data_IF_565059972158
#
_entry.id   IF_565059972158
#
_cell.length_a   1.000
_cell.length_b   1.000
_cell.length_c   1.000
_cell.angle_alpha   90.00
_cell.angle_beta   90.00
_cell.angle_gamma   90.00
#
_symmetry.space_group_name_H-M   'P 1'
#
loop_
_entity.id
_entity.type
_entity.pdbx_description
1 polymer ?
#
# COMPACT_ATOMS: atom_id res chain seq x y z
N UNK A 1 -12.56 -19.19 20.43
CA UNK A 1 -11.72 -19.08 19.33
C UNK A 1 -11.15 -17.74 20.40
N UNK A 2 -11.92 -16.74 20.86
CA UNK A 2 -11.00 -15.20 21.44
C UNK A 2 -10.36 -15.32 22.92
N UNK A 3 -11.01 -16.44 23.56
CA UNK A 3 -9.96 -17.12 24.91
C UNK A 3 -8.95 -18.22 24.60
N UNK A 4 -8.85 -18.72 23.36
CA UNK A 4 -8.00 -19.64 23.35
C UNK A 4 -6.82 -19.09 22.37
N UNK A 5 -6.85 -17.70 22.04
CA UNK A 5 -5.71 -16.96 21.82
C UNK A 5 -4.73 -16.55 23.49
N UNK A 6 -5.36 -16.11 24.21
CA UNK A 6 -4.82 -15.59 25.25
C UNK A 6 -4.04 -16.75 25.82
N UNK A 7 -4.95 -18.19 26.40
CA UNK A 7 -4.51 -18.79 27.03
C UNK A 7 -4.04 -20.39 26.29
N UNK A 8 -2.75 -20.55 26.47
CA UNK A 8 -1.51 -21.75 25.60
C UNK A 8 -2.27 -22.89 26.12
N UNK A 9 -2.44 -23.74 25.20
CA UNK A 9 -2.65 -25.63 24.99
C UNK A 9 -3.91 -25.77 24.61
N UNK A 10 -4.18 -25.94 23.37
CA UNK A 10 -4.87 -26.57 22.78
C UNK A 10 -4.39 -28.47 22.57
N UNK A 11 -4.42 -29.15 22.91
CA UNK A 11 -3.82 -30.16 22.48
C UNK A 11 -4.74 -30.65 20.86
N UNK A 12 -3.95 -31.34 19.98
CA UNK A 12 -4.40 -31.84 18.57
C UNK A 12 -5.18 -32.68 18.80
N UNK A 13 -6.86 -32.41 18.85
CA UNK A 13 -7.65 -33.18 18.40
C UNK A 13 -8.94 -32.89 17.88
N UNK A 14 -8.46 -33.43 16.24
CA UNK A 14 -10.23 -32.89 15.44
C UNK A 14 -10.77 -31.72 15.80
N UNK A 15 -10.32 -30.47 14.92
CA UNK A 15 -11.25 -29.19 14.35
C UNK A 15 -12.28 -30.37 13.31
N UNK A 16 -13.38 -30.52 13.64
CA UNK A 16 -14.32 -31.19 12.65
C UNK A 16 -15.26 -30.09 12.08
N UNK A 17 -16.02 -29.80 10.82
CA UNK A 17 -16.66 -29.44 9.94
C UNK A 17 -17.66 -28.37 10.50
N UNK A 18 -17.90 -28.57 11.41
CA UNK A 18 -19.11 -27.75 12.73
C UNK A 18 -18.44 -26.54 13.54
N UNK A 19 -17.25 -26.96 13.87
CA UNK A 19 -16.05 -26.01 14.88
C UNK A 19 -15.67 -24.52 13.58
N UNK A 20 -15.83 -24.98 12.57
CA UNK A 20 -16.00 -23.88 11.85
C UNK A 20 -16.92 -22.79 11.43
N UNK A 21 -18.29 -22.97 11.97
CA UNK A 21 -18.73 -22.00 11.70
C UNK A 21 -19.22 -21.24 13.01
N UNK A 22 -18.36 -19.95 12.89
CA UNK A 22 -18.64 -18.87 13.67
C UNK A 22 -19.91 -18.24 13.94
N UNK A 23 -20.88 -18.09 14.40
CA UNK A 23 -21.92 -17.75 14.84
C UNK A 23 -21.55 -16.27 15.91
N UNK A 24 -21.87 -15.11 14.64
CA UNK A 24 -21.46 -13.64 15.41
C UNK A 24 -22.72 -13.35 15.68
N UNK A 25 -22.82 -14.12 17.30
CA UNK A 25 -23.88 -13.25 18.02
C UNK A 25 -24.12 -11.48 18.37
N UNK A 26 -23.39 -10.81 18.01
CA UNK A 26 -23.35 -9.38 18.22
C UNK A 26 -22.84 -8.35 17.17
N UNK A 27 -23.02 -9.03 15.80
CA UNK A 27 -23.54 -8.20 14.84
C UNK A 27 -24.76 -7.85 14.39
N UNK A 28 -25.37 -6.98 14.13
CA UNK A 28 -26.59 -6.55 13.83
C UNK A 28 -27.50 -6.91 12.63
N UNK A 29 -26.55 -7.47 12.11
CA UNK A 29 -27.21 -8.01 10.54
C UNK A 29 -26.82 -9.16 10.31
N UNK A 30 -26.37 -10.44 11.13
CA UNK A 30 -26.45 -11.59 11.06
C UNK A 30 -25.96 -12.92 9.52
N UNK A 31 -24.76 -11.51 9.17
CA UNK A 31 -24.07 -12.36 8.22
C UNK A 31 -23.32 -13.48 8.97
N UNK A 32 -23.25 -14.87 8.21
CA UNK A 32 -22.53 -15.95 8.39
C UNK A 32 -21.37 -16.51 8.19
N UNK A 33 -20.09 -16.16 8.16
CA UNK A 33 -18.50 -16.60 7.58
C UNK A 33 -18.65 -18.04 6.79
N UNK A 34 -18.89 -18.11 5.38
CA UNK A 34 -19.28 -19.33 4.93
C UNK A 34 -17.34 -19.20 3.87
N UNK A 35 -16.54 -19.68 4.49
CA UNK A 35 -15.22 -19.86 3.63
C UNK A 35 -15.48 -20.66 2.51
N UNK A 36 -16.39 -21.63 2.60
CA UNK A 36 -16.38 -22.70 1.39
C UNK A 36 -16.84 -21.78 0.05
N UNK A 37 -17.12 -20.62 -0.07
CA UNK A 37 -17.33 -19.62 -1.38
C UNK A 37 -15.94 -19.29 -2.19
N UNK A 38 -14.89 -19.59 -1.54
CA UNK A 38 -13.53 -18.95 -1.41
C UNK A 38 -13.00 -19.62 -1.97
N UNK A 39 -12.05 -19.10 -3.03
CA UNK A 39 -10.94 -19.83 -3.61
C UNK A 39 -10.68 -20.48 -3.23
N UNK A 40 -10.13 -21.99 -3.42
CA UNK A 40 -9.16 -22.56 -2.86
C UNK A 40 -7.84 -22.58 -2.27
N UNK A 41 -7.17 -21.89 -2.88
CA UNK A 41 -6.00 -20.92 -2.32
C UNK A 41 -5.91 -19.85 -0.83
N UNK A 42 -7.39 -19.00 -1.52
CA UNK A 42 -7.52 -18.27 0.09
C UNK A 42 -8.08 -19.00 1.32
N UNK A 43 -8.96 -20.35 1.09
CA UNK A 43 -8.92 -21.12 2.01
C UNK A 43 -8.06 -22.03 2.62
N UNK A 44 -6.61 -22.03 1.80
CA UNK A 44 -5.96 -22.97 2.48
C UNK A 44 -4.90 -22.06 3.14
N UNK A 45 -5.21 -20.73 2.37
CA UNK A 45 -4.26 -19.44 2.98
C UNK A 45 -4.39 -19.30 4.44
N UNK A 46 -5.98 -19.25 4.58
CA UNK A 46 -6.13 -18.96 5.87
C UNK A 46 -6.33 -19.84 7.28
N UNK A 47 -6.53 -20.79 6.55
CA UNK A 47 -6.04 -22.44 7.39
C UNK A 47 -4.84 -22.22 7.92
N UNK A 48 -4.04 -22.21 7.30
CA UNK A 48 -2.83 -22.26 7.35
C UNK A 48 -2.34 -21.07 8.48
N UNK A 49 -2.27 -20.23 8.17
CA UNK A 49 -2.58 -18.78 8.51
C UNK A 49 -2.84 -19.26 10.25
N UNK A 50 -4.44 -19.34 10.13
CA UNK A 50 -4.82 -19.92 11.49
C UNK A 50 -3.63 -20.74 12.58
N UNK A 51 -3.87 -22.21 11.68
CA UNK A 51 -3.04 -22.63 12.23
C UNK A 51 -1.44 -22.04 12.36
N UNK A 52 -1.11 -21.09 12.10
CA UNK A 52 0.56 -20.88 12.47
C UNK A 52 0.16 -20.14 13.69
N UNK A 53 -1.07 -19.04 13.69
CA UNK A 53 -1.25 -17.99 14.90
C UNK A 53 -1.53 -18.91 15.89
N UNK A 54 -2.01 -20.04 15.66
CA UNK A 54 -2.14 -20.97 17.26
C UNK A 54 -1.30 -21.92 17.66
N UNK A 55 0.38 -21.94 16.96
CA UNK A 55 1.53 -22.89 17.27
C UNK A 55 0.98 -24.54 16.66
N UNK A 56 0.06 -24.12 16.12
CA UNK A 56 0.12 -25.91 15.57
C UNK A 56 1.01 -25.98 14.26
N UNK A 57 1.28 -24.77 13.44
CA UNK A 57 2.55 -25.25 12.25
C UNK A 57 2.79 -24.27 11.95
N UNK A 58 4.35 -24.23 11.55
CA UNK A 58 5.42 -23.58 11.75
C UNK A 58 6.14 -23.77 9.70
N UNK A 59 6.78 -22.53 9.97
CA UNK A 59 7.41 -22.50 8.92
C UNK A 59 9.41 -22.38 9.62
N UNK A 60 10.07 -24.12 8.73
CA UNK A 60 11.23 -23.83 9.43
C UNK A 60 12.28 -22.45 9.48
N UNK A 61 12.38 -21.37 10.41
CA UNK A 61 12.99 -20.70 10.35
C UNK A 61 12.96 -20.13 11.28
N UNK A 62 14.09 -19.27 11.76
CA UNK A 62 14.70 -18.81 13.32
C UNK A 62 13.91 -17.28 13.73
N UNK A 63 12.91 -16.57 12.42
CA UNK A 63 12.18 -15.56 12.71
C UNK A 63 10.86 -15.73 12.74
N UNK A 64 10.46 -16.93 12.35
CA UNK A 64 8.89 -17.89 12.18
C UNK A 64 8.31 -17.35 13.80
N UNK A 65 9.17 -17.33 15.06
CA UNK A 65 8.37 -17.38 15.91
C UNK A 65 8.34 -15.62 16.72
N UNK A 66 9.31 -14.69 16.16
CA UNK A 66 9.61 -13.69 16.16
C UNK A 66 8.11 -12.64 15.50
N UNK A 67 7.80 -13.88 14.03
CA UNK A 67 6.66 -13.07 13.27
C UNK A 67 5.62 -13.21 13.63
N UNK A 68 5.36 -14.15 14.45
CA UNK A 68 4.01 -14.85 15.07
C UNK A 68 3.79 -14.08 16.41
N UNK A 69 4.93 -13.45 16.90
CA UNK A 69 4.65 -12.79 18.23
C UNK A 69 4.32 -11.12 17.78
N UNK A 70 4.83 -10.90 16.41
CA UNK A 70 4.49 -9.44 15.72
C UNK A 70 3.01 -9.55 15.31
N UNK A 71 2.37 -10.83 14.37
CA UNK A 71 1.39 -10.96 14.09
C UNK A 71 0.07 -10.81 15.39
N UNK A 72 0.34 -11.37 16.57
CA UNK A 72 -0.55 -11.41 17.55
C UNK A 72 -0.36 -10.04 18.21
N UNK A 73 0.29 -9.01 17.75
CA UNK A 73 0.50 -8.24 18.31
C UNK A 73 -0.30 -6.86 17.86
N UNK A 74 -0.45 -7.19 16.16
CA UNK A 74 -1.11 -6.76 15.66
C UNK A 74 -2.62 -6.16 15.30
N UNK A 75 -2.72 -7.71 15.85
CA UNK A 75 -4.22 -8.42 16.08
C UNK A 75 -5.05 -7.90 17.59
N UNK A 76 -3.82 -7.54 18.74
CA UNK A 76 -4.58 -7.00 19.62
C UNK A 76 -4.51 -5.47 19.88
N UNK A 77 -3.32 -4.91 19.35
CA UNK A 77 -3.33 -3.05 18.80
C UNK A 77 -3.15 -3.06 17.61
N UNK A 78 -3.63 -2.49 17.29
CA UNK A 78 -3.05 -2.63 15.77
C UNK A 78 -2.19 -0.76 15.53
N UNK A 79 -2.13 -0.25 16.31
CA UNK A 79 -1.75 1.42 16.02
C UNK A 79 -0.32 0.97 15.48
N UNK A 80 0.32 1.73 14.95
CA UNK A 80 1.81 1.72 14.87
C UNK A 80 2.54 2.76 15.71
N UNK A 81 2.85 2.38 16.52
CA UNK A 81 4.13 3.04 17.65
C UNK A 81 5.88 3.03 17.43
N UNK A 82 6.62 3.77 17.95
CA UNK A 82 7.86 4.08 17.84
C UNK A 82 8.58 2.89 18.46
N UNK A 83 7.94 2.46 19.68
CA UNK A 83 8.08 1.23 20.02
C UNK A 83 7.95 -0.21 19.36
N UNK A 84 6.71 -0.07 18.62
CA UNK A 84 6.90 -1.36 17.89
C UNK A 84 8.15 -1.31 16.82
N UNK A 85 8.49 -0.51 16.08
CA UNK A 85 9.65 -0.11 15.67
C UNK A 85 11.14 -0.36 15.32
N UNK A 86 11.23 -0.78 17.40
CA UNK A 86 12.06 -0.61 18.01
C UNK A 86 12.31 -2.10 19.17
N UNK A 87 11.46 -2.70 19.33
CA UNK A 87 10.85 -4.34 19.30
C UNK A 87 11.87 -4.97 18.96
N UNK A 88 11.85 -6.29 19.61
CA UNK A 88 13.11 -6.85 19.78
C UNK A 88 13.17 -8.04 18.18
N UNK A 89 11.61 -7.86 17.63
CA UNK A 89 11.60 -8.95 16.35
C UNK A 89 11.98 -7.91 14.96
N UNK A 90 12.13 -6.51 15.39
CA UNK A 90 12.95 -5.59 14.47
C UNK A 90 13.91 -6.51 13.88
N UNK A 91 15.30 -6.87 14.42
CA UNK A 91 15.80 -7.50 14.08
C UNK A 91 15.84 -8.57 12.92
N UNK A 92 14.87 -9.14 12.95
CA UNK A 92 14.11 -10.09 11.90
C UNK A 92 13.71 -9.83 10.91
N UNK A 93 13.97 -8.64 10.51
CA UNK A 93 13.65 -7.94 9.40
C UNK A 93 13.66 -8.63 8.08
N UNK A 94 13.83 -8.59 6.78
CA UNK A 94 14.30 -8.41 5.51
C UNK A 94 15.56 -7.77 5.46
N UNK A 95 16.66 -8.54 4.36
CA UNK A 95 17.59 -7.27 4.05
C UNK A 95 17.98 -6.23 3.24
N UNK A 96 16.70 -6.38 3.01
CA UNK A 96 15.89 -5.28 2.14
C UNK A 96 15.41 -4.07 2.52
N UNK A 97 14.57 -4.28 3.95
CA UNK A 97 14.87 -3.61 5.04
C UNK A 97 15.59 -3.18 5.38
N UNK A 98 17.02 -3.57 5.87
CA UNK A 98 18.18 -3.27 6.05
C UNK A 98 18.95 -2.42 5.31
N UNK A 99 19.17 -2.46 4.14
CA UNK A 99 19.27 -1.64 2.73
C UNK A 99 18.48 -0.74 2.82
N UNK A 100 17.44 -0.73 2.96
CA UNK A 100 16.38 1.04 2.77
C UNK A 100 17.09 1.91 3.89
N UNK A 101 16.97 1.27 5.18
CA UNK A 101 17.56 1.60 6.59
C UNK A 101 19.22 2.36 6.37
N UNK A 102 20.26 2.34 5.74
CA UNK A 102 21.08 2.39 5.40
C UNK A 102 21.28 3.97 4.10
N UNK A 103 20.01 3.73 3.85
CA UNK A 103 19.87 5.03 2.78
C UNK A 103 19.41 6.30 3.17
N UNK A 104 18.39 6.74 4.37
CA UNK A 104 17.96 7.63 5.23
C UNK A 104 18.25 7.59 6.86
N UNK A 105 18.21 8.75 7.62
CA UNK A 105 18.20 8.84 8.59
C UNK A 105 17.24 10.21 9.34
N UNK A 106 17.46 10.32 10.38
CA UNK A 106 16.68 11.35 10.75
C UNK A 106 16.58 12.85 10.00
N UNK A 107 18.03 12.97 9.16
CA UNK A 107 18.16 14.22 8.78
C UNK A 107 16.62 14.67 7.73
N UNK A 108 16.55 13.52 6.83
CA UNK A 108 15.61 13.66 5.88
C UNK A 108 14.29 13.87 6.36
N UNK A 109 13.78 13.19 7.46
CA UNK A 109 12.66 13.28 8.42
C UNK A 109 12.35 15.02 8.86
N UNK A 110 13.72 15.47 9.59
CA UNK A 110 13.35 16.65 10.44
C UNK A 110 12.89 17.67 8.82
N UNK A 111 13.70 17.41 7.75
CA UNK A 111 13.63 18.16 6.67
C UNK A 111 12.14 18.02 6.18
N UNK A 112 11.44 16.63 6.01
CA UNK A 112 9.87 16.78 5.63
C UNK A 112 9.04 17.58 6.72
N UNK A 113 9.53 17.22 8.10
CA UNK A 113 8.53 18.34 9.30
C UNK A 113 8.95 19.66 8.80
N UNK A 114 9.83 20.10 8.68
CA UNK A 114 10.34 21.47 8.18
C UNK A 114 9.65 21.91 6.99
N UNK A 115 9.56 21.13 5.53
CA UNK A 115 8.67 20.89 4.61
C UNK A 115 7.40 21.56 5.23
N UNK A 116 6.53 20.62 5.76
CA UNK A 116 5.41 20.56 5.99
C UNK A 116 5.13 21.93 6.97
N UNK A 117 5.56 22.43 7.68
CA UNK A 117 5.55 23.60 8.76
C UNK A 117 5.65 24.67 7.69
N UNK A 118 6.32 24.86 6.95
CA UNK A 118 6.76 25.94 5.78
C UNK A 118 5.61 26.27 5.01
N UNK A 119 5.13 25.15 4.66
CA UNK A 119 3.91 24.84 3.33
C UNK A 119 2.84 25.13 4.34
N UNK A 120 2.24 24.50 5.64
CA UNK A 120 1.19 25.26 6.63
C UNK A 120 1.47 27.34 6.92
N UNK A 121 2.74 27.51 6.45
CA UNK A 121 2.52 28.92 6.84
C UNK A 121 2.23 29.72 5.56
N UNK A 122 2.81 28.89 4.46
CA UNK A 122 2.79 29.86 2.82
C UNK A 122 1.01 29.62 2.63
N UNK A 123 0.05 28.54 3.48
CA UNK A 123 -1.17 29.00 3.23
C UNK A 123 -2.32 29.50 3.92
N UNK A 124 -1.13 29.89 5.29
CA UNK A 124 -1.50 30.64 6.22
C UNK A 124 -2.52 32.28 6.17
N UNK A 125 -3.84 31.91 5.88
CA UNK A 125 -4.82 33.39 5.51
C UNK A 125 -5.17 33.08 4.47
N UNK A 126 -4.99 32.32 3.57
CA UNK A 126 -5.20 31.79 1.90
C UNK A 126 -6.62 31.00 2.03
N UNK A 127 -6.88 30.66 1.24
CA UNK A 127 -8.31 30.06 0.71
C UNK A 127 -7.76 28.44 0.42
N UNK A 128 -8.54 27.33 1.25
CA UNK A 128 -8.32 25.68 1.49
C UNK A 128 -7.20 25.32 0.43
N UNK A 129 -6.28 24.08 0.55
CA UNK A 129 -5.73 23.38 -0.58
C UNK A 129 -6.61 23.17 -0.75
N UNK A 130 -6.88 22.90 -2.48
CA UNK A 130 -7.50 21.34 -3.19
C UNK A 130 -7.74 20.50 -2.70
N UNK A 131 -8.23 19.24 -1.66
CA UNK A 131 -7.64 18.17 -1.89
C UNK A 131 -9.04 17.28 -1.34
N UNK A 132 -8.53 15.95 -1.54
CA UNK A 132 -9.87 15.24 -1.27
C UNK A 132 -9.53 14.70 0.41
N UNK A 133 -10.67 14.71 1.03
CA UNK A 133 -11.31 14.22 2.51
C UNK A 133 -11.01 12.61 2.45
N UNK A 134 -9.87 12.65 2.37
CA UNK A 134 -10.36 10.78 2.53
C UNK A 134 -11.09 9.93 3.57
N UNK A 135 -11.01 10.18 4.49
CA UNK A 135 -12.02 9.48 5.47
C UNK A 135 -13.59 10.36 4.59
N UNK A 136 -14.30 11.22 4.37
CA UNK A 136 -15.46 11.54 3.69
C UNK A 136 -15.49 11.18 2.53
N UNK A 137 -14.38 10.91 1.72
CA UNK A 137 -14.88 10.34 0.38
C UNK A 137 -14.56 8.75 0.70
N UNK A 138 -13.86 7.99 1.08
CA UNK A 138 -13.99 6.58 1.63
C UNK A 138 -15.42 6.12 2.40
N UNK A 139 -16.16 6.84 2.92
CA UNK A 139 -17.48 7.01 3.84
C UNK A 139 -18.90 7.15 2.78
N UNK A 140 -18.30 7.47 1.96
CA UNK A 140 -19.29 8.45 0.42
C UNK A 140 -19.49 6.70 -0.48
N UNK A 141 -18.40 5.76 -0.51
CA UNK A 141 -18.16 4.85 -1.23
C UNK A 141 -18.01 3.77 -1.04
N UNK A 142 -17.27 3.64 0.02
CA UNK A 142 -16.83 2.13 0.51
C UNK A 142 -18.10 1.24 0.60
N UNK A 143 -18.99 1.52 0.67
CA UNK A 143 -20.48 0.18 0.64
C UNK A 143 -20.75 0.28 -0.62
N UNK A 144 -19.98 0.56 -1.77
CA UNK A 144 -20.53 0.10 -2.86
C UNK A 144 -19.13 -0.29 -3.51
N UNK A 145 -17.70 -0.95 -2.70
CA UNK A 145 -16.81 -1.43 -3.32
C UNK A 145 -17.62 -2.83 -3.32
N UNK A 146 -17.67 -4.04 -4.35
CA UNK A 146 -17.37 -5.46 -4.78
C UNK A 146 -16.24 -6.02 -4.09
N UNK A 147 -16.02 -6.11 -3.11
CA UNK A 147 -14.67 -7.01 -2.72
C UNK A 147 -14.76 -7.97 -2.81
N UNK A 148 -13.76 -9.09 -3.25
CA UNK A 148 -13.57 -10.29 -3.45
C UNK A 148 -14.02 -11.38 -2.28
N UNK A 149 -14.54 -12.33 -2.47
CA UNK A 149 -15.10 -13.34 -1.08
C UNK A 149 -13.67 -13.58 0.07
N UNK A 150 -12.78 -13.89 0.18
CA UNK A 150 -11.90 -13.82 1.05
C UNK A 150 -11.82 -12.83 1.99
N UNK A 151 -12.00 -11.45 1.50
CA UNK A 151 -11.88 -10.52 2.17
C UNK A 151 -13.42 -9.78 3.00
N UNK A 152 -13.59 -10.58 4.30
CA UNK A 152 -14.95 -10.81 4.74
C UNK A 152 -15.09 -9.79 5.60
N UNK A 153 -15.68 -9.59 6.45
CA UNK A 153 -17.09 -8.67 5.88
C UNK A 153 -16.76 -7.70 5.00
N UNK A 154 -17.80 -7.60 3.46
CA UNK A 154 -17.66 -6.49 2.95
C UNK A 154 -18.12 -5.11 3.21
N UNK A 155 -18.69 -5.22 4.42
CA UNK A 155 -19.16 -3.99 5.25
C UNK A 155 -18.27 -3.46 6.37
N UNK A 156 -17.30 -4.20 6.65
CA UNK A 156 -15.86 -3.61 7.52
C UNK A 156 -14.64 -2.82 6.65
N UNK A 157 -14.98 -1.74 7.09
CA UNK A 157 -13.94 -0.84 6.31
C UNK A 157 -12.28 -1.52 6.17
N UNK A 158 -11.87 -2.46 6.97
CA UNK A 158 -10.51 -2.74 7.78
C UNK A 158 -10.55 -3.88 5.89
N UNK A 159 -12.27 -5.06 5.69
CA UNK A 159 -11.79 -5.72 5.18
C UNK A 159 -11.61 -4.90 3.47
N UNK A 160 -12.04 -3.66 3.15
CA UNK A 160 -12.37 -3.08 2.09
C UNK A 160 -11.25 -2.34 1.80
N UNK A 161 -9.90 -2.29 2.66
CA UNK A 161 -8.80 -1.78 2.84
C UNK A 161 -8.13 -2.86 2.31
N UNK A 162 -7.97 -4.18 3.05
CA UNK A 162 -7.42 -5.15 2.89
C UNK A 162 -7.32 -5.75 1.22
N UNK A 163 -8.44 -5.68 0.89
CA UNK A 163 -8.93 -5.92 -0.89
C UNK A 163 -8.22 -4.95 -1.51
N UNK A 164 -8.51 -3.46 -1.37
CA UNK A 164 -8.21 -2.60 -2.07
C UNK A 164 -6.79 -2.09 -2.73
N UNK A 165 -6.82 -1.46 -1.17
CA UNK A 165 -5.66 -0.78 -0.96
C UNK A 165 -4.01 -1.95 -0.25
N UNK A 166 -4.76 -3.11 -0.18
CA UNK A 166 -3.47 -4.23 0.18
C UNK A 166 -3.24 -5.33 -0.99
N UNK A 167 -4.14 -6.41 -0.70
CA UNK A 167 -3.54 -7.31 -2.13
C UNK A 167 -4.16 -6.65 -2.91
N UNK A 168 -5.18 -6.19 -4.02
CA UNK A 168 -5.19 -5.88 -5.74
C UNK A 168 -4.01 -5.13 -5.77
N UNK A 169 -3.93 -4.27 -4.90
CA UNK A 169 -2.88 -3.04 -5.84
C UNK A 169 -1.40 -3.74 -5.65
N UNK A 170 -0.91 -4.21 -4.80
CA UNK A 170 0.20 -4.90 -4.07
C UNK A 170 0.51 -6.23 -4.79
N UNK A 171 -0.15 -6.33 -5.56
CA UNK A 171 -0.52 -7.75 -6.73
C UNK A 171 0.17 -7.59 -8.06
N UNK A 172 -0.52 -6.03 -8.32
CA UNK A 172 0.02 -5.76 -9.72
C UNK A 172 1.39 -5.08 -9.75
N UNK A 173 2.49 -5.10 -8.56
CA UNK A 173 3.68 -5.03 -8.33
C UNK A 173 4.38 -6.05 -8.16
N UNK A 174 3.79 -6.96 -7.84
CA UNK A 174 4.59 -8.50 -7.76
C UNK A 174 4.47 -9.14 -9.16
N UNK A 175 3.35 -8.89 -10.07
CA UNK A 175 2.72 -9.62 -11.14
C UNK A 175 4.01 -8.96 -12.13
N UNK A 176 5.11 -7.88 -11.75
CA UNK A 176 6.08 -7.50 -12.86
C UNK A 176 6.78 -8.93 -13.06
N UNK A 177 7.15 -9.70 -11.85
CA UNK A 177 7.87 -11.51 -12.01
C UNK A 177 7.22 -12.15 -11.03
N UNK A 178 5.80 -12.20 -10.75
CA UNK A 178 5.37 -13.76 -10.40
C UNK A 178 3.98 -13.57 -11.52
N UNK A 179 3.57 -15.02 -11.79
CA UNK A 179 2.32 -15.53 -12.23
C UNK A 179 1.16 -14.48 -11.04
N UNK A 180 0.31 -14.22 -11.90
CA UNK A 180 -0.54 -13.73 -11.29
C UNK A 180 -1.40 -14.70 -10.22
N UNK A 181 -1.06 -15.65 -9.86
CA UNK A 181 -2.10 -16.90 -8.54
C UNK A 181 -0.65 -16.62 -7.62
N UNK A 182 0.04 -16.40 -7.86
CA UNK A 182 0.93 -15.52 -6.81
C UNK A 182 1.18 -15.14 -6.58
N UNK A 183 1.58 -13.64 -7.15
CA UNK A 183 1.38 -12.30 -7.20
C UNK A 183 0.04 -12.10 -6.25
N UNK A 184 -1.02 -12.57 -6.32
CA UNK A 184 -2.14 -12.39 -5.73
C UNK A 184 -2.43 -13.17 -4.35
N UNK A 185 -1.67 -14.06 -4.31
CA UNK A 185 -0.93 -14.51 -3.02
C UNK A 185 -0.64 -14.18 -2.16
N UNK A 186 1.17 -13.83 -2.66
CA UNK A 186 2.02 -12.76 -2.05
C UNK A 186 1.57 -11.35 -1.69
N UNK A 187 0.46 -11.43 -1.89
CA UNK A 187 0.07 -9.44 -1.95
C UNK A 187 -1.04 -9.61 -0.17
N UNK A 188 -0.96 -10.38 0.15
CA UNK A 188 -1.75 -10.37 1.30
C UNK A 188 -0.47 -10.00 2.69
N UNK A 189 0.64 -10.32 2.33
CA UNK A 189 1.81 -9.89 2.82
C UNK A 189 1.65 -8.23 3.28
N UNK A 190 0.82 -7.81 2.12
CA UNK A 190 0.35 -6.26 2.91
C UNK A 190 -0.64 -6.22 3.92
N UNK A 191 -1.20 -7.28 4.61
CA UNK A 191 -2.30 -6.84 5.52
C UNK A 191 -1.65 -6.57 6.30
N UNK A 192 -0.76 -6.46 7.16
CA UNK A 192 -0.18 -6.14 9.05
C UNK A 192 0.05 -4.68 8.76
N UNK A 193 0.90 -4.35 7.56
CA UNK A 193 0.41 -2.89 7.19
C UNK A 193 -0.82 -2.18 7.00
N UNK A 194 -1.85 -2.66 6.31
CA UNK A 194 -3.10 -1.85 6.32
C UNK A 194 -3.80 -1.96 7.51
N UNK A 195 -3.44 -3.43 8.38
CA UNK A 195 -4.65 -3.25 9.62
C UNK A 195 -3.97 -2.13 10.78
N UNK A 196 -2.33 -1.88 10.39
CA UNK A 196 -1.77 -0.52 11.06
C UNK A 196 -2.48 1.11 10.62
N UNK A 197 -2.39 1.30 9.21
CA UNK A 197 -3.24 2.21 8.62
C UNK A 197 -4.54 2.51 8.83
N UNK A 198 -5.20 1.32 8.88
CA UNK A 198 -6.73 1.62 9.62
C UNK A 198 -6.98 1.54 10.93
N UNK A 199 -6.16 1.14 11.30
CA UNK A 199 -6.19 1.00 13.11
C UNK A 199 -7.07 2.54 13.62
N UNK A 200 -6.71 3.53 13.42
CA UNK A 200 -7.55 4.91 14.15
C UNK A 200 -8.72 4.84 13.75
N UNK A 201 -9.03 3.79 13.09
CA UNK A 201 -11.15 3.90 12.85
C UNK A 201 -11.35 2.34 12.45
N UNK A 202 -10.78 1.09 12.67
CA UNK A 202 -11.27 0.15 12.47
C UNK A 202 -10.41 -0.83 13.90
N UNK A 203 -10.53 -0.25 15.17
CA UNK A 203 -10.02 -1.26 16.56
C UNK A 203 -11.05 -1.98 17.07
N UNK A 204 -12.27 -1.77 16.42
CA UNK A 204 -13.00 -2.79 16.73
C UNK A 204 -13.44 -4.00 15.75
N UNK A 205 -12.36 -3.82 14.81
CA UNK A 205 -12.28 -5.32 13.63
C UNK A 205 -11.16 -6.33 13.74
N UNK A 206 -11.81 -6.18 15.10
CA UNK A 206 -10.28 -7.71 16.06
C UNK A 206 -10.73 -8.78 15.15
N UNK A 207 -12.07 -9.47 15.15
CA UNK A 207 -12.10 -10.85 14.08
C UNK A 207 -11.68 -10.49 12.65
N UNK A 208 -11.96 -9.44 11.94
CA UNK A 208 -11.48 -9.29 10.71
C UNK A 208 -10.18 -9.01 10.58
N UNK A 209 -9.64 -8.34 11.70
CA UNK A 209 -8.12 -8.38 11.67
C UNK A 209 -7.25 -9.43 12.02
N UNK A 210 -7.95 -10.77 12.97
CA UNK A 210 -7.33 -12.09 12.74
C UNK A 210 -7.72 -12.34 11.29
N UNK A 211 -8.92 -12.58 10.68
CA UNK A 211 -8.56 -13.41 9.11
C UNK A 211 -7.87 -12.75 8.24
N UNK A 212 -7.55 -11.05 8.37
CA UNK A 212 -6.57 -10.63 7.24
C UNK A 212 -5.41 -11.38 8.10
N UNK A 213 -4.92 -11.20 9.11
CA UNK A 213 -3.40 -11.72 9.38
C UNK A 213 -3.36 -12.93 9.34
N UNK A 214 -4.48 -13.71 9.13
CA UNK A 214 -4.18 -15.19 8.86
C UNK A 214 -3.92 -15.47 7.78
N UNK A 215 -4.87 -14.16 6.77
CA UNK A 215 -3.81 -14.74 4.74
C UNK A 215 -2.81 -14.20 4.45
N UNK A 216 -2.34 -13.37 5.85
CA UNK A 216 -0.86 -12.62 5.56
C UNK A 216 0.13 -14.11 6.06
N UNK A 217 -0.48 -14.42 7.01
CA UNK A 217 0.74 -15.30 7.78
C UNK A 217 0.86 -16.90 7.12
N UNK A 218 -0.40 -17.39 6.40
CA UNK A 218 -0.96 -18.21 5.66
C UNK A 218 0.64 -18.51 4.11
N UNK A 219 0.05 -17.27 3.94
CA UNK A 219 1.37 -16.61 2.50
C UNK A 219 2.81 -17.27 2.82
N UNK A 220 3.27 -17.03 4.21
CA UNK A 220 4.32 -17.63 4.81
C UNK A 220 4.78 -19.51 4.67
N UNK A 221 3.77 -19.52 4.55
CA UNK A 221 3.64 -21.56 4.59
C UNK A 221 3.77 -21.61 2.67
N UNK A 222 3.15 -20.93 1.72
CA UNK A 222 2.94 -20.69 0.63
C UNK A 222 4.70 -20.19 -0.26
N UNK A 223 5.65 -19.62 0.55
CA UNK A 223 6.64 -19.16 -0.15
C UNK A 223 7.99 -19.10 0.73
N UNK A 224 7.59 -19.69 2.09
CA UNK A 224 8.50 -20.18 2.70
C UNK A 224 9.58 -19.38 3.53
N UNK A 225 10.44 -20.19 4.20
CA UNK A 225 11.24 -18.92 4.94
C UNK A 225 12.37 -17.70 4.61
N UNK A 226 12.10 -17.50 2.69
CA UNK A 226 12.34 -16.70 2.28
C UNK A 226 11.64 -15.12 2.59
N UNK A 227 10.09 -15.30 2.86
CA UNK A 227 9.44 -14.40 3.29
C UNK A 227 8.79 -14.33 4.55
N UNK A 228 9.58 -14.70 5.15
CA UNK A 228 9.26 -14.70 7.18
C UNK A 228 9.46 -13.33 7.50
N UNK A 229 10.80 -13.08 6.69
CA UNK A 229 11.52 -11.78 8.08
C UNK A 229 10.91 -10.18 7.30
N UNK A 230 10.32 -10.34 5.76
CA UNK A 230 9.43 -9.64 4.86
C UNK A 230 8.19 -9.42 6.04
N UNK A 231 7.53 -10.17 6.30
CA UNK A 231 6.28 -10.09 6.64
C UNK A 231 6.33 -8.94 7.98
N UNK A 232 7.92 -8.81 8.34
CA UNK A 232 7.90 -8.32 9.92
C UNK A 232 8.54 -6.44 9.44
N UNK A 233 8.85 -6.82 7.86
CA UNK A 233 9.13 -5.57 7.76
C UNK A 233 7.79 -4.27 7.80
N UNK A 234 7.05 -4.63 8.26
CA UNK A 234 5.57 -3.72 8.79
C UNK A 234 6.00 -3.34 10.24
N UNK A 235 6.98 -4.18 10.67
CA UNK A 235 7.24 -3.52 12.64
C UNK A 235 8.13 -1.88 12.13
N UNK A 236 8.18 -1.62 11.69
CA UNK A 236 9.41 -0.64 10.88
C UNK A 236 8.86 0.48 10.75
N UNK A 237 7.97 1.14 10.40
CA UNK A 237 7.08 2.52 9.64
C UNK A 237 7.72 3.57 10.62
N UNK A 238 7.32 3.18 11.82
CA UNK A 238 7.99 4.55 12.30
C UNK A 238 10.10 4.09 12.63
N UNK A 239 10.35 3.62 11.54
CA UNK A 239 11.79 3.06 11.62
C UNK A 239 12.89 4.48 11.36
N UNK A 240 13.78 4.61 11.40
CA UNK A 240 14.94 5.93 11.37
C UNK A 240 16.08 4.90 11.29
N UNK A 241 16.53 5.31 9.68
CA UNK A 241 17.54 4.44 9.40
C UNK A 241 19.02 5.39 9.62
N UNK A 242 20.09 4.97 9.47
CA UNK A 242 21.81 5.33 10.02
C UNK A 242 22.30 6.54 8.89
N UNK A 243 21.77 6.76 7.69
CA UNK A 243 22.26 7.96 6.88
C UNK A 243 22.11 9.14 7.44
N UNK A 244 23.12 10.32 7.11
CA UNK A 244 22.74 11.88 6.98
C UNK A 244 22.42 12.28 5.21
N UNK A 245 22.05 11.33 4.81
CA UNK A 245 22.13 11.95 3.33
C UNK A 245 20.74 12.48 3.16
N UNK A 246 20.83 14.06 2.45
CA UNK A 246 19.69 14.56 2.32
C UNK A 246 19.13 14.88 0.82
N UNK A 247 18.64 13.63 -0.21
CA UNK A 247 18.67 13.25 -1.47
C UNK A 247 17.02 13.27 -1.86
N UNK A 248 16.96 13.59 -2.64
CA UNK A 248 15.35 12.59 -3.42
C UNK A 248 15.30 10.98 -3.19
N UNK A 249 16.66 10.55 -3.65
CA UNK A 249 16.70 9.03 -3.12
C UNK A 249 16.60 9.08 -1.41
N UNK A 250 16.85 9.44 -0.50
CA UNK A 250 16.91 9.34 0.78
C UNK A 250 15.58 9.47 1.29
N UNK A 251 14.87 10.66 0.46
CA UNK A 251 13.52 10.38 0.53
C UNK A 251 12.64 9.04 -0.26
N UNK A 252 13.10 8.66 -0.96
CA UNK A 252 12.08 7.91 -1.75
C UNK A 252 12.60 6.26 -0.37
N UNK A 253 13.60 6.44 -0.22
CA UNK A 253 14.49 5.41 0.62
C UNK A 253 13.43 5.29 2.05
N UNK A 254 13.56 6.34 2.62
CA UNK A 254 12.57 6.88 3.90
C UNK A 254 11.11 6.30 3.92
N UNK A 255 11.09 6.47 2.37
CA UNK A 255 8.91 6.67 2.14
C UNK A 255 9.15 5.06 1.45
N UNK A 256 9.91 4.52 1.23
CA UNK A 256 9.69 3.15 0.77
C UNK A 256 9.44 2.12 2.52
N UNK A 257 10.23 2.19 3.20
CA UNK A 257 10.57 2.12 4.50
C UNK A 257 8.93 2.04 5.67
N UNK A 258 8.75 3.58 5.25
CA UNK A 258 7.37 4.20 6.03
C UNK A 258 6.02 3.50 6.02
N UNK A 259 6.42 2.90 3.97
CA UNK A 259 5.07 2.41 3.03
C UNK A 259 4.80 0.94 3.27
N UNK A 260 5.83 0.74 4.15
CA UNK A 260 5.65 -0.80 4.27
C UNK A 260 5.62 -1.83 2.98
N UNK A 261 6.98 -1.20 1.46
CA UNK A 261 6.68 -1.84 0.78
C UNK A 261 7.70 -2.32 0.28
N UNK A 262 8.58 -3.04 1.04
CA UNK A 262 9.75 -4.21 1.14
C UNK A 262 9.23 -5.21 0.46
N UNK A 263 7.84 -5.46 0.92
CA UNK A 263 7.07 -6.75 0.24
C UNK A 263 6.74 -6.97 -1.37
N UNK A 264 7.04 -6.27 -1.74
CA UNK A 264 6.71 -6.15 -3.14
C UNK A 264 7.94 -5.85 -4.12
N UNK A 265 8.95 -6.46 -3.96
CA UNK A 265 10.25 -6.78 -4.05
C UNK A 265 11.09 -8.38 -4.95
N UNK A 266 11.41 -8.66 -6.34
CA UNK A 266 11.86 -9.80 -6.59
C UNK A 266 12.70 -9.96 -5.60
N UNK A 267 13.41 -9.52 -5.26
CA UNK A 267 14.82 -9.61 -4.29
C UNK A 267 14.39 -10.77 -3.36
N UNK A 268 12.73 -10.88 -2.71
CA UNK A 268 12.26 -11.69 -1.46
C UNK A 268 12.39 -12.97 -2.20
N UNK A 269 12.14 -12.93 -3.53
CA UNK A 269 11.61 -14.32 -4.40
C UNK A 269 12.63 -14.64 -4.76
N UNK A 270 14.03 -14.26 -4.65
CA UNK A 270 15.45 -14.84 -5.24
C UNK A 270 15.28 -14.86 -7.10
N UNK A 271 15.19 -13.50 -7.38
CA UNK A 271 14.55 -13.16 -8.81
C UNK A 271 15.94 -12.14 -9.51
N UNK A 272 15.89 -11.46 -8.39
CA UNK A 272 17.11 -10.50 -8.14
C UNK A 272 18.26 -9.89 -7.47
N UNK A 273 19.31 -9.39 -7.79
CA UNK A 273 20.55 -8.77 -6.66
C UNK A 273 19.39 -6.97 -5.58
N UNK A 274 20.03 -7.35 -4.63
CA UNK A 274 19.54 -6.27 -3.82
C UNK A 274 18.92 -4.84 -4.05
N UNK A 275 20.19 -4.28 -5.15
CA UNK A 275 19.95 -2.75 -5.54
C UNK A 275 18.42 -2.80 -6.10
N UNK A 276 18.33 -3.94 -7.34
CA UNK A 276 17.32 -3.88 -8.18
C UNK A 276 16.46 -3.77 -7.75
N UNK A 277 16.17 -4.73 -6.30
CA UNK A 277 14.94 -5.41 -5.65
C UNK A 277 14.48 -4.00 -5.26
N UNK A 278 15.73 -2.81 -4.81
CA UNK A 278 14.91 -1.61 -4.03
C UNK A 278 14.25 -1.16 -4.70
N UNK A 279 14.09 -1.21 -6.20
CA UNK A 279 13.52 -0.20 -7.20
C UNK A 279 12.01 -0.14 -7.01
N UNK A 280 11.16 -1.34 -7.09
CA UNK A 280 9.86 -1.25 -6.78
C UNK A 280 9.39 -0.73 -5.65
N UNK A 281 9.55 -1.14 -4.44
CA UNK A 281 9.51 -0.20 -2.91
C UNK A 281 9.40 1.16 -2.83
N UNK A 282 10.30 1.98 -3.78
CA UNK A 282 11.21 2.86 -3.71
C UNK A 282 9.77 3.64 -4.61
N UNK A 283 9.63 3.10 -5.81
CA UNK A 283 9.23 3.49 -6.84
C UNK A 283 7.32 3.77 -6.27
N UNK A 284 7.24 2.67 -5.52
CA UNK A 284 5.52 2.37 -5.29
C UNK A 284 4.88 3.33 -4.35
N UNK A 285 6.13 4.13 -3.41
CA UNK A 285 5.58 4.92 -2.16
C UNK A 285 6.04 6.49 -2.96
N UNK A 286 6.95 6.62 -3.72
CA UNK A 286 7.14 7.89 -4.65
C UNK A 286 5.69 7.96 -5.71
N UNK A 287 5.42 7.23 -6.53
CA UNK A 287 4.24 7.72 -7.12
C UNK A 287 2.86 7.74 -6.20
N UNK A 288 2.61 6.85 -4.78
CA UNK A 288 1.57 7.04 -4.09
C UNK A 288 2.18 8.89 -3.56
N UNK A 289 2.88 9.08 -3.19
CA UNK A 289 3.35 10.73 -2.45
C UNK A 289 3.16 11.54 -3.40
N UNK A 290 3.36 11.03 -4.61
CA UNK A 290 2.64 12.38 -5.73
C UNK A 290 1.54 12.47 -5.48
N UNK A 291 0.62 11.14 -6.24
CA UNK A 291 -0.92 11.42 -6.15
C UNK A 291 -1.27 11.90 -5.02
N UNK A 292 -1.48 11.73 -3.56
CA UNK A 292 -1.49 12.18 -2.45
C UNK A 292 -1.35 13.21 -1.84
N UNK A 293 -0.13 13.80 -2.66
CA UNK A 293 0.44 15.25 -2.21
C UNK A 293 -0.66 16.17 -1.61
N UNK A 294 -1.52 16.57 -2.51
CA UNK A 294 -2.65 17.49 -1.93
C UNK A 294 -3.17 17.10 -0.60
N UNK A 295 -3.64 15.70 -0.43
CA UNK A 295 -4.62 15.34 0.84
C UNK A 295 -3.53 15.40 1.75
N UNK A 296 -2.46 14.93 2.14
CA UNK A 296 -1.50 15.11 3.07
C UNK A 296 -1.06 16.56 3.34
N UNK A 297 -0.64 17.19 2.69
CA UNK A 297 -0.53 18.92 2.51
C UNK A 297 -2.05 19.26 3.74
N UNK A 298 -2.80 19.17 2.61
CA UNK A 298 -4.02 19.62 3.60
C UNK A 298 -4.42 19.34 4.98
N UNK A 299 -3.73 17.91 5.30
CA UNK A 299 -3.76 17.19 6.78
C UNK A 299 -2.86 17.92 7.83
N UNK A 300 -1.64 18.77 6.82
CA UNK A 300 -0.61 19.03 7.62
C UNK A 300 0.98 17.25 7.51
N UNK A 301 0.14 16.71 7.33
CA UNK A 301 0.86 15.62 7.50
C UNK A 301 2.22 15.62 6.91
N UNK A 302 3.70 15.13 7.76
CA UNK A 302 5.23 15.32 6.79
C UNK A 302 5.25 13.76 6.43
N UNK A 303 4.77 13.26 6.64
CA UNK A 303 5.28 11.86 5.98
C UNK A 303 5.04 11.46 4.12
N UNK A 304 5.78 12.39 3.52
CA UNK A 304 5.70 12.75 2.09
C UNK A 304 6.55 13.12 1.46
N UNK A 305 7.16 12.43 0.55
CA UNK A 305 8.91 12.75 0.05
C UNK A 305 8.73 14.18 -0.51
N UNK A 306 7.38 14.65 -1.20
CA UNK A 306 7.20 16.17 -1.83
C UNK A 306 7.46 16.90 -0.42
N UNK A 307 7.35 16.62 0.83
CA UNK A 307 7.15 17.34 1.88
C UNK A 307 8.94 17.76 1.94
N UNK A 308 9.25 16.67 1.94
CA UNK A 308 10.95 16.21 1.86
C UNK A 308 11.94 17.27 0.83
N UNK A 309 11.16 17.61 -0.29
CA UNK A 309 11.87 17.95 -1.47
C UNK A 309 11.52 19.61 -0.77
N UNK A 310 10.46 20.31 -0.70
CA UNK A 310 9.91 21.54 -0.09
C UNK A 310 10.46 21.99 1.14
N UNK A 311 11.06 20.69 2.11
CA UNK A 311 11.81 21.39 2.99
C UNK A 311 13.15 21.62 2.97
N UNK A 312 14.30 20.69 1.77
CA UNK A 312 14.93 20.82 1.11
C UNK A 312 15.24 22.41 0.57
N UNK A 313 14.32 23.11 0.17
CA UNK A 313 14.70 24.29 -0.40
C UNK A 313 14.42 24.74 -1.58
N UNK A 314 13.86 23.25 -2.29
CA UNK A 314 13.20 23.17 -3.50
C UNK A 314 12.66 24.14 -4.62
N UNK A 315 12.70 24.79 -5.81
CA UNK A 315 11.57 25.75 -6.20
C UNK A 315 10.82 24.77 -6.85
N UNK A 316 10.63 23.43 -7.13
CA UNK A 316 9.34 23.02 -7.74
C UNK A 316 9.52 21.16 -7.09
N UNK A 317 9.27 21.57 -5.95
CA UNK A 317 9.53 20.11 -5.73
C UNK A 317 8.67 19.06 -5.70
N UNK A 318 7.82 18.99 -6.38
CA UNK A 318 6.46 17.98 -7.12
C UNK A 318 7.60 17.30 -8.19
N UNK A 319 7.93 18.81 -9.30
CA UNK A 319 8.48 17.99 -10.47
C UNK A 319 9.93 17.33 -10.29
N UNK A 320 10.56 17.70 -9.13
CA UNK A 320 12.17 17.10 -8.47
C UNK A 320 11.86 16.15 -8.49
N UNK A 321 10.94 15.38 -7.51
CA UNK A 321 10.61 14.15 -6.82
C UNK A 321 9.96 13.38 -7.94
N UNK A 322 9.50 13.65 -8.84
CA UNK A 322 8.85 13.06 -10.05
C UNK A 322 9.58 12.72 -11.04
N UNK A 323 10.83 13.43 -11.54
CA UNK A 323 11.53 13.43 -12.18
C UNK A 323 12.66 11.81 -11.46
N UNK A 324 13.28 12.19 -9.98
CA UNK A 324 13.74 11.26 -9.13
C UNK A 324 13.04 9.86 -9.47
N UNK A 325 12.08 9.78 -9.09
CA UNK A 325 11.27 8.12 -9.08
C UNK A 325 10.90 7.77 -10.16
N UNK A 326 10.90 9.00 -11.77
CA UNK A 326 11.30 8.32 -13.46
C UNK A 326 12.42 8.09 -13.79
N UNK A 327 13.39 8.60 -12.76
CA UNK A 327 15.40 8.30 -13.26
C UNK A 327 14.91 6.89 -12.65
N UNK A 328 15.08 6.66 -11.36
CA UNK A 328 14.77 5.32 -10.18
C UNK A 328 14.08 4.12 -11.03
N UNK A 329 12.71 4.51 -11.49
CA UNK A 329 12.20 3.36 -12.81
C UNK A 329 13.26 2.67 -13.49
N UNK A 330 14.29 3.57 -14.22
CA UNK A 330 15.40 3.32 -15.56
C UNK A 330 16.22 2.29 -15.08
N UNK A 331 16.58 2.01 -13.56
CA UNK A 331 17.41 0.61 -13.26
C UNK A 331 16.68 -0.54 -13.34
N UNK A 332 15.13 -0.93 -13.08
CA UNK A 332 14.57 -1.83 -13.75
C UNK A 332 12.83 -1.12 -13.60
N UNK A 333 12.79 -1.08 -15.13
CA UNK A 333 11.43 -0.70 -15.95
C UNK A 333 10.26 -1.31 -15.22
N UNK A 334 10.22 -2.83 -15.39
CA UNK A 334 9.36 -3.42 -15.36
C UNK A 334 9.05 -3.24 -14.10
N UNK A 335 9.30 -3.32 -13.03
CA UNK A 335 8.85 -3.66 -11.73
C UNK A 335 8.70 -2.26 -11.33
N UNK A 336 9.23 -1.19 -11.31
CA UNK A 336 8.99 0.07 -11.73
C UNK A 336 7.72 0.60 -12.40
N UNK A 337 7.22 0.29 -13.44
CA UNK A 337 5.68 0.92 -13.90
C UNK A 337 5.11 -0.30 -13.60
N UNK A 338 5.10 -1.28 -12.99
CA UNK A 338 4.01 -1.84 -12.47
C UNK A 338 3.82 -1.35 -11.04
N UNK A 339 5.11 -0.73 -9.96
CA UNK A 339 4.46 -0.31 -9.22
C UNK A 339 4.02 1.23 -9.64
N UNK A 340 4.05 1.84 -10.15
CA UNK A 340 3.57 3.26 -10.58
C UNK A 340 2.17 2.46 -11.07
N UNK A 341 1.72 1.48 -11.94
CA UNK A 341 0.24 1.33 -12.44
C UNK A 341 -0.63 0.51 -11.03
N UNK A 342 0.32 0.08 -10.11
CA UNK A 342 -0.68 0.02 -8.80
C UNK A 342 -0.94 1.07 -8.15
N UNK A 343 -0.12 1.81 -8.18
CA UNK A 343 -0.64 3.22 -7.05
C UNK A 343 -1.83 3.88 -7.86
N UNK A 344 -1.45 4.36 -9.51
CA UNK A 344 -2.13 4.63 -10.04
C UNK A 344 -3.64 4.35 -10.23
N UNK A 345 -3.52 2.63 -10.24
CA UNK A 345 -4.86 1.99 -10.01
C UNK A 345 -5.45 2.47 -8.61
N UNK A 346 -5.16 2.27 -7.33
CA UNK A 346 -5.45 2.50 -6.32
C UNK A 346 -5.92 3.95 -6.19
N UNK A 347 -5.29 4.88 -6.99
CA UNK A 347 -5.58 6.34 -6.52
C UNK A 347 -6.87 6.57 -7.05
N UNK A 348 -7.14 6.10 -8.44
CA UNK A 348 -8.22 6.25 -9.50
C UNK A 348 -9.18 5.32 -9.19
N UNK A 349 -9.43 4.34 -8.44
CA UNK A 349 -10.47 3.48 -8.37
C UNK A 349 -11.10 3.46 -6.63
N UNK A 350 -10.05 4.05 -6.06
CA UNK A 350 -10.37 3.41 -4.32
C UNK A 350 -10.95 5.15 -3.99
N UNK A 351 -12.18 4.72 -2.83
CA UNK A 351 -12.71 5.68 -2.40
C UNK A 351 -12.02 6.77 -1.73
N UNK A 352 -11.07 6.06 -1.11
CA UNK A 352 -10.00 6.95 0.02
C UNK A 352 -9.14 7.80 -0.78
N UNK A 353 -8.74 7.50 -1.58
CA UNK A 353 -8.10 8.38 -2.45
C UNK A 353 -8.50 9.38 -3.46
N UNK A 354 -9.93 8.84 -4.00
CA UNK A 354 -10.62 9.79 -5.27
C UNK A 354 -10.06 11.02 -6.17
N UNK A 355 -8.52 10.24 -6.56
CA UNK A 355 -7.96 11.06 -7.77
C UNK A 355 -8.70 11.70 -8.41
N UNK A 356 -9.77 11.04 -9.11
CA UNK A 356 -10.68 11.55 -10.25
C UNK A 356 -11.46 12.60 -10.03
N UNK A 357 -11.42 13.27 -8.66
CA UNK A 357 -12.04 14.82 -8.27
C UNK A 357 -11.43 15.83 -8.97
N UNK A 358 -10.21 15.57 -8.95
CA UNK A 358 -9.01 16.56 -9.34
C UNK A 358 -9.70 17.34 -10.63
N UNK A 359 -9.57 18.53 -10.71
CA UNK A 359 -10.40 19.12 -12.13
C UNK A 359 -9.66 20.34 -12.19
N UNK A 360 -9.21 21.07 -13.40
CA UNK A 360 -8.65 22.54 -13.28
C UNK A 360 -7.99 22.63 -14.81
N UNK A 361 -7.52 23.76 -14.53
CA UNK A 361 -6.30 24.01 -15.37
C UNK A 361 -4.86 23.37 -15.10
N UNK A 362 -4.22 23.53 -16.08
CA UNK A 362 -2.78 22.28 -15.73
C UNK A 362 -1.70 22.67 -16.77
N UNK A 363 -0.67 23.28 -16.56
CA UNK A 363 0.36 23.49 -17.23
C UNK A 363 0.78 22.30 -18.23
N UNK A 364 2.09 22.79 -19.26
CA UNK A 364 2.45 21.69 -20.40
C UNK A 364 2.77 21.12 -19.32
N UNK A 365 2.99 19.21 -20.54
CA UNK A 365 3.69 18.31 -20.23
C UNK A 365 5.42 18.63 -19.88
N UNK A 366 6.19 18.04 -19.17
CA UNK A 366 7.50 18.13 -18.87
C UNK A 366 8.14 16.91 -20.06
N UNK A 367 9.08 17.60 -20.83
CA UNK A 367 9.48 16.92 -22.15
C UNK A 367 10.26 15.74 -21.68
N UNK A 368 11.25 16.35 -20.51
CA UNK A 368 11.77 14.89 -19.58
C UNK A 368 10.97 13.93 -18.59
N UNK A 369 10.19 14.33 -18.14
CA UNK A 369 9.25 13.43 -17.52
C UNK A 369 8.71 12.12 -18.52
N UNK A 370 8.13 12.89 -19.90
CA UNK A 370 8.06 12.41 -20.70
C UNK A 370 8.24 11.01 -21.59
N UNK A 371 9.82 11.97 -21.87
CA UNK A 371 11.21 10.92 -22.20
C UNK A 371 11.32 9.46 -21.62
N UNK A 372 11.95 9.89 -20.24
CA UNK A 372 11.61 8.82 -19.27
C UNK A 372 10.85 7.69 -19.08
N UNK A 373 9.76 7.97 -19.41
CA UNK A 373 8.36 7.42 -19.09
C UNK A 373 8.89 6.30 -20.71
N UNK A 374 8.70 7.03 -21.22
CA UNK A 374 8.27 5.97 -22.99
C UNK A 374 10.23 5.49 -23.00
N UNK A 375 10.79 5.78 -22.53
CA UNK A 375 11.91 4.87 -22.30
C UNK A 375 11.89 3.58 -21.57
N UNK A 376 11.29 3.95 -20.17
CA UNK A 376 11.17 2.95 -19.27
C UNK A 376 10.02 2.09 -19.55
N UNK A 377 8.99 2.41 -20.58
CA UNK A 377 7.74 1.49 -21.24
C UNK A 377 8.52 0.73 -22.24
N UNK A 378 9.33 1.07 -22.84
CA UNK A 378 10.00 0.36 -23.92
C UNK A 378 10.81 -0.68 -23.44
N UNK A 379 11.11 -0.20 -22.79
CA UNK A 379 12.35 -1.50 -21.79
C UNK A 379 11.78 -2.14 -21.22
N UNK A 380 10.83 -2.10 -20.61
CA UNK A 380 9.81 -2.95 -19.45
C UNK A 380 9.27 -3.99 -20.62
N UNK A 381 9.07 -3.33 -22.38
CA UNK A 381 8.09 -4.59 -23.14
C UNK A 381 6.69 -4.05 -22.71
N UNK A 382 6.07 -2.86 -22.51
CA UNK A 382 4.93 -2.30 -22.16
C UNK A 382 4.83 -1.35 -23.43
N UNK A 383 3.43 -1.19 -23.91
CA UNK A 383 3.00 -0.30 -24.78
C UNK A 383 3.19 1.33 -24.06
N UNK A 384 3.23 2.17 -25.27
CA UNK A 384 2.82 3.57 -24.82
C UNK A 384 1.28 3.45 -25.64
N UNK A 385 0.34 3.38 -24.54
CA UNK A 385 -0.49 3.54 -24.73
C UNK A 385 -1.78 4.68 -24.11
N UNK A 386 -1.30 5.72 -23.66
CA UNK A 386 -1.92 6.69 -23.06
C UNK A 386 -3.27 6.65 -22.83
N UNK A 387 -4.29 6.52 -21.87
CA UNK A 387 -5.48 6.04 -21.50
C UNK A 387 -6.06 7.31 -20.76
N UNK A 388 -7.71 7.97 -20.75
CA UNK A 388 -7.85 9.24 -19.95
C UNK A 388 -8.66 8.25 -18.57
N UNK A 389 -7.95 8.44 -17.63
CA UNK A 389 -8.45 7.82 -16.40
C UNK A 389 -9.80 8.07 -15.93
N UNK A 390 -10.31 7.38 -15.17
CA UNK A 390 -11.53 7.54 -14.56
C UNK A 390 -11.82 9.10 -14.32
N UNK A 391 -13.50 9.77 -14.71
CA UNK A 391 -13.75 10.92 -14.00
C UNK A 391 -14.11 10.83 -13.52
N UNK A 392 -14.99 9.93 -12.70
CA UNK A 392 -16.26 9.90 -11.56
C UNK A 392 -15.68 8.16 -10.92
N UNK A 393 -16.43 8.56 -9.56
CA UNK A 393 -16.24 6.68 -8.50
C UNK A 393 -17.10 5.60 -9.96
N UNK A 394 -18.12 6.09 -10.85
CA UNK A 394 -18.94 5.27 -11.03
C UNK A 394 -18.10 5.00 -12.73
N UNK A 395 -17.14 5.94 -13.26
CA UNK A 395 -16.62 5.72 -14.27
C UNK A 395 -15.53 4.43 -14.08
N UNK A 396 -14.63 4.53 -12.88
CA UNK A 396 -13.99 3.38 -12.81
C UNK A 396 -14.71 2.36 -12.04
N UNK A 397 -16.16 1.87 -12.32
CA UNK A 397 -16.61 0.79 -11.96
C UNK A 397 -16.26 -0.51 -12.90
N UNK A 398 -15.91 -0.08 -13.97
CA UNK A 398 -15.03 -1.34 -14.94
C UNK A 398 -13.88 -1.91 -14.38
N UNK A 399 -13.30 -1.16 -14.05
CA UNK A 399 -11.66 -1.41 -13.84
C UNK A 399 -11.73 -1.90 -12.69
N UNK A 400 -12.97 -1.88 -11.64
CA UNK A 400 -13.10 -2.57 -10.04
C UNK A 400 -13.53 -3.72 -10.16
N UNK A 401 -14.44 -3.71 -11.50
CA UNK A 401 -14.84 -5.46 -11.41
C UNK A 401 -13.97 -6.13 -12.41
N UNK A 402 -12.99 -6.21 -13.25
CA UNK A 402 -11.53 -6.17 -13.68
C UNK A 402 -10.76 -6.84 -12.34
N UNK A 403 -10.15 -5.64 -10.94
CA UNK A 403 -9.55 -6.00 -10.65
C UNK A 403 -10.34 -7.11 -9.35
N UNK A 404 -11.92 -7.08 -9.27
CA UNK A 404 -12.22 -8.32 -8.78
C UNK A 404 -11.96 -9.54 -9.52
N UNK A 405 -12.30 -9.51 -10.75
CA UNK A 405 -11.58 -11.22 -11.53
C UNK A 405 -10.30 -11.13 -11.79
N UNK A 406 -9.39 -10.15 -11.13
CA UNK A 406 -8.07 -10.24 -10.53
C UNK A 406 -7.70 -10.91 -9.32
N UNK A 407 -8.59 -10.81 -8.58
CA UNK A 407 -8.02 -11.35 -7.08
C UNK A 407 -9.15 -12.69 -7.27
N UNK A 408 -10.05 -12.95 -7.55
CA UNK A 408 -10.86 -13.96 -7.50
C UNK A 408 -10.54 -15.02 -8.47
N UNK A 409 -9.87 -14.98 -9.70
CA UNK A 409 -9.93 -15.73 -10.87
C UNK A 409 -8.43 -15.58 -11.43
N UNK A 410 -7.58 -14.89 -10.59
CA UNK A 410 -5.97 -14.72 -11.24
C UNK A 410 -6.16 -14.39 -12.54
N UNK A 411 -6.84 -13.63 -12.91
CA UNK A 411 -7.02 -13.12 -14.24
C UNK A 411 -6.51 -11.90 -14.65
N UNK A 412 -5.23 -11.23 -15.56
CA UNK A 412 -4.76 -9.80 -15.68
C UNK A 412 -5.98 -8.99 -16.39
N UNK A 413 -6.53 -9.44 -17.91
CA UNK A 413 -7.11 -8.69 -18.67
C UNK A 413 -6.40 -7.65 -19.19
N UNK A 414 -5.16 -7.28 -18.78
CA UNK A 414 -4.53 -5.81 -19.21
C UNK A 414 -4.48 -4.70 -18.36
N UNK A 415 -4.59 -5.33 -16.98
CA UNK A 415 -5.31 -3.75 -15.95
C UNK A 415 -4.03 -3.33 -15.68
N UNK A 416 -2.62 -4.18 -15.61
CA UNK A 416 -1.76 -2.84 -15.37
C UNK A 416 -1.42 -2.24 -16.41
N UNK A 417 -1.73 -2.47 -17.72
CA UNK A 417 -1.67 -2.11 -18.82
C UNK A 417 -2.85 -0.33 -19.16
N UNK A 418 -3.40 -0.98 -18.69
CA UNK A 418 -4.82 0.13 -18.43
C UNK A 418 -4.25 1.39 -17.56
N UNK A 419 -3.82 0.94 -16.03
CA UNK A 419 -3.80 1.73 -14.78
C UNK A 419 -2.20 2.52 -15.76
N UNK A 420 -1.46 1.99 -15.95
CA UNK A 420 -0.14 2.33 -17.13
C UNK A 420 -0.37 3.50 -18.13
N UNK A 421 -1.97 3.47 -18.66
CA UNK A 421 -2.07 4.06 -19.64
C UNK A 421 -2.68 5.52 -18.97
N UNK A 422 -3.52 5.38 -17.88
CA UNK A 422 -3.60 6.45 -17.42
C UNK A 422 -2.49 7.45 -16.46
N UNK A 423 -1.54 6.60 -16.47
CA UNK A 423 -0.22 7.44 -15.96
C UNK A 423 0.22 8.04 -16.96
N UNK A 424 0.05 7.32 -18.82
CA UNK A 424 1.07 7.97 -19.52
C UNK A 424 0.38 9.51 -20.02
N UNK A 425 -1.16 9.14 -19.75
CA UNK A 425 -1.58 10.15 -20.26
C UNK A 425 -1.62 11.42 -19.38
N UNK A 426 -1.93 11.06 -17.65
CA UNK A 426 -1.53 12.01 -16.75
C UNK A 426 0.06 12.59 -17.05
N UNK A 427 1.02 12.66 -17.52
CA UNK A 427 2.05 12.98 -18.34
C UNK A 427 2.17 13.83 -19.26
N UNK A 428 1.75 12.82 -20.49
CA UNK A 428 1.64 13.21 -21.94
C UNK A 428 0.63 14.67 -22.24
N UNK A 429 -0.06 14.64 -21.38
CA UNK A 429 -1.21 15.85 -21.26
C UNK A 429 -1.10 17.21 -20.34
N UNK A 430 0.23 16.39 -19.64
CA UNK A 430 0.21 17.83 -17.92
C UNK A 430 -0.66 18.12 -17.04
N UNK A 431 -1.43 16.46 -17.42
CA UNK A 431 -2.73 16.53 -15.87
C UNK A 431 -1.92 16.24 -14.89
N UNK A 432 -0.86 15.59 -14.79
CA UNK A 432 -0.20 15.11 -13.62
C UNK A 432 -0.05 16.17 -12.52
N UNK A 433 0.07 17.76 -12.95
CA UNK A 433 -0.18 18.80 -12.03
C UNK A 433 -0.78 19.26 -11.25
N UNK A 434 -2.19 18.42 -11.73
CA UNK A 434 -2.94 18.85 -10.86
C UNK A 434 -3.22 18.19 -9.95
N UNK A 435 -1.83 17.33 -8.98
CA UNK A 435 -1.92 16.87 -7.70
C UNK A 435 -0.53 18.00 -7.05
N UNK A 436 0.18 18.76 -7.71
CA UNK A 436 0.98 19.31 -6.82
C UNK A 436 0.04 20.86 -6.44
N UNK A 437 0.21 20.66 -5.02
CA UNK A 437 -0.29 21.99 -4.14
C UNK A 437 -0.50 23.23 -4.99
N UNK A 438 0.66 23.85 -5.51
CA UNK A 438 1.15 24.90 -6.25
C UNK A 438 0.51 25.30 -7.24
N UNK A 439 -0.48 24.23 -7.68
CA UNK A 439 -1.67 24.60 -8.81
C UNK A 439 -2.51 25.02 -8.22
N UNK A 440 -2.56 26.57 -8.28
CA UNK A 440 -3.86 27.67 -8.40
C UNK A 440 -4.84 27.12 -8.98
N UNK A 441 -5.16 26.82 -10.07
CA UNK A 441 -6.17 26.34 -10.66
C UNK A 441 -7.04 25.07 -11.02
N UNK A 442 -6.38 24.30 -9.52
CA UNK A 442 -7.58 23.10 -9.25
C UNK A 442 -8.99 23.31 -8.56
N UNK A 443 -9.78 23.18 -8.91
CA UNK A 443 -11.10 23.35 -8.68
C UNK A 443 -11.14 22.64 -6.79
N UNK A 444 -12.12 23.68 -6.53
CA UNK A 444 -11.83 23.03 -4.58
C UNK A 444 -12.41 21.71 -4.64
N UNK A 445 -11.83 20.65 -4.14
CA UNK A 445 -13.03 19.56 -3.34
C UNK A 445 -12.53 19.49 -2.33
N UNK A 446 -14.52 18.71 -1.84
CA UNK A 446 -14.30 18.77 0.12
C UNK A 446 -14.14 19.96 1.03
N UNK A 447 -14.53 21.38 0.09
CA UNK A 447 -14.28 22.85 0.42
C UNK A 447 -15.04 23.19 2.01
N UNK A 448 -15.77 22.42 2.15
CA UNK A 448 -16.74 22.77 3.84
C UNK A 448 -16.03 21.97 5.11
N UNK A 449 -14.96 20.94 4.63
CA UNK A 449 -14.02 20.36 5.39
C UNK A 449 -12.67 21.17 5.93
N UNK A 450 -12.78 21.45 7.24
CA UNK A 450 -11.75 22.28 8.12
C UNK A 450 -10.55 21.73 7.80
N UNK A 451 -9.34 22.48 7.57
CA UNK A 451 -8.31 22.30 7.50
C UNK A 451 -7.93 22.01 8.93
N UNK A 452 -6.84 20.83 9.19
CA UNK A 452 -6.39 20.64 10.70
C UNK A 452 -5.54 20.94 11.00
#
# INVERSE_FOLDING_TARGET
MLDTIQNKTVTAQSLKRDDLKVSNDQTQNGEELNIFTWSKAYQEMYLNGLWGLFGQKSVPDHKWDDAMTYARAIILSPQDSGERAKAYWSRSCSNLNKALLERYGQPIIDVAHSGSITLAKHFEGRVSIAHVDKKASFMRHCKEIEVASGFWPPSSPLAVGCYGAGALTCSFVLAAFLPPEKAVRAAALSHPAICDDYANFTEADYEVRIRMIALAVGTMFDFGPAVVGVFMDSTCLQGVGSSAELSPSAAMAWRAVQGCTTPYSEYNFGGCEIDAGLVAPEVMMAIHDILDWRSDAAAGYPENGIMAMYGLGHKAPFHIYLEAMLRRVLDEPRSGLHSIAAMVYLHFTMPRYAAWEYRGHYPAPCDTCLELTKDATAKAGLEWNPKIPPRTFSAGRHARELGRRWIEKFEDHGLVQEALGWFQHLLCTGEIWLFDVFTSTVNVVDGDTAWI
#
